data_IF_523507040001
#
_entry.id   IF_523507040001
#
_cell.length_a   1.000
_cell.length_b   1.000
_cell.length_c   1.000
_cell.angle_alpha   90.00
_cell.angle_beta   90.00
_cell.angle_gamma   90.00
#
_symmetry.space_group_name_H-M   'P 1'
#
loop_
_entity.id
_entity.type
_entity.pdbx_description
1 polymer ?
#
# COMPACT_ATOMS: atom_id res chain seq x y z
N UNK A 1 2.89 -0.06 -9.35
CA UNK A 1 3.74 1.82 -9.01
C UNK A 1 4.40 2.55 -9.55
N UNK A 2 4.35 3.70 -9.54
CA UNK A 2 4.82 5.00 -10.12
C UNK A 2 6.35 4.44 -10.31
N UNK A 3 6.44 5.29 -11.02
CA UNK A 3 8.35 5.44 -11.41
C UNK A 3 8.83 6.15 -10.40
N UNK A 4 10.18 6.07 -10.13
CA UNK A 4 11.17 6.86 -9.40
C UNK A 4 10.96 7.94 -9.11
N UNK A 5 11.07 8.85 -10.75
CA UNK A 5 10.71 9.91 -11.16
C UNK A 5 9.38 11.09 -10.08
N UNK A 6 8.06 9.92 -10.68
CA UNK A 6 7.15 10.19 -10.19
C UNK A 6 6.76 10.22 -8.60
N UNK A 7 7.89 9.65 -8.11
CA UNK A 7 7.89 9.35 -6.71
C UNK A 7 8.30 10.56 -6.09
N UNK A 8 9.29 11.09 -6.70
CA UNK A 8 10.30 12.61 -5.85
C UNK A 8 9.35 13.21 -5.98
N UNK A 9 8.60 13.74 -7.61
CA UNK A 9 7.76 14.73 -7.93
C UNK A 9 6.49 14.71 -6.65
N UNK A 10 5.69 14.19 -6.51
CA UNK A 10 4.76 13.69 -5.29
C UNK A 10 4.99 13.93 -4.26
N UNK A 11 6.15 13.71 -3.83
CA UNK A 11 6.64 13.88 -2.40
C UNK A 11 7.23 14.75 -2.02
N UNK A 12 8.15 15.82 -3.09
CA UNK A 12 8.65 16.77 -3.05
C UNK A 12 7.56 17.81 -3.10
N UNK A 13 5.97 17.84 -3.90
CA UNK A 13 5.06 18.59 -3.34
C UNK A 13 3.93 18.01 -2.26
N UNK A 14 4.46 17.32 -2.17
CA UNK A 14 2.76 16.99 -1.00
C UNK A 14 3.37 16.18 0.53
N UNK A 15 4.10 15.89 0.39
CA UNK A 15 5.19 15.24 1.42
C UNK A 15 6.64 15.57 2.10
N UNK A 16 6.53 17.45 2.22
CA UNK A 16 7.71 18.04 2.46
C UNK A 16 8.17 17.40 3.17
N UNK A 17 9.33 17.08 3.73
CA UNK A 17 9.65 16.99 5.14
C UNK A 17 9.64 15.03 5.29
N UNK A 18 9.34 14.63 4.48
CA UNK A 18 8.75 12.68 4.41
C UNK A 18 9.72 12.58 3.72
N UNK A 19 10.99 11.20 4.20
CA UNK A 19 11.71 10.16 3.40
C UNK A 19 10.84 9.47 2.46
N UNK A 20 10.29 9.83 1.14
CA UNK A 20 9.68 8.95 0.44
C UNK A 20 10.51 7.71 -0.26
N UNK A 21 10.03 6.61 -0.62
CA UNK A 21 10.65 5.51 -0.94
C UNK A 21 9.63 4.80 -2.22
N UNK A 22 11.04 4.58 -3.68
CA UNK A 22 10.15 3.93 -4.72
C UNK A 22 10.09 2.98 -4.37
N UNK A 23 9.17 2.01 -4.92
CA UNK A 23 9.11 0.04 -5.06
C UNK A 23 8.07 -0.02 -6.20
N UNK A 24 9.33 0.05 -7.39
CA UNK A 24 8.65 -0.38 -8.89
C UNK A 24 7.93 -1.75 -8.84
N UNK A 25 8.66 -2.73 -7.75
CA UNK A 25 8.38 -4.19 -8.02
C UNK A 25 7.31 -4.75 -7.10
N UNK A 26 6.98 -3.64 -5.50
CA UNK A 26 6.09 -3.89 -4.88
C UNK A 26 6.62 -5.01 -4.16
N UNK A 27 7.61 -5.13 -3.77
CA UNK A 27 8.89 -6.24 -2.83
C UNK A 27 8.18 -5.65 -1.27
N UNK A 28 8.23 -4.70 -0.99
CA UNK A 28 8.15 -4.00 0.47
C UNK A 28 6.32 -4.76 0.96
N UNK A 29 5.70 -4.11 -0.35
CA UNK A 29 4.14 -4.01 -0.04
C UNK A 29 3.72 -6.04 0.38
N UNK A 30 4.28 -6.61 -0.40
CA UNK A 30 4.55 -8.01 -0.16
C UNK A 30 5.11 -8.48 1.08
N UNK A 31 6.18 -8.11 1.34
CA UNK A 31 6.79 -8.33 2.97
C UNK A 31 6.17 -8.30 3.88
N UNK A 32 5.17 -7.24 4.13
CA UNK A 32 4.33 -6.74 4.96
C UNK A 32 3.33 -7.23 4.73
N UNK A 33 3.12 -7.68 4.11
CA UNK A 33 1.58 -8.64 4.27
C UNK A 33 0.52 -8.02 3.14
N UNK A 34 0.98 -6.72 2.77
CA UNK A 34 -0.14 -5.30 1.65
C UNK A 34 -0.41 -6.23 0.50
N UNK A 35 -1.31 -7.30 0.54
CA UNK A 35 -1.33 -7.80 -0.90
C UNK A 35 -1.93 -6.85 -1.35
N UNK A 36 -2.32 -7.22 -2.88
CA UNK A 36 -3.31 -6.93 -3.77
C UNK A 36 -4.78 -7.07 -3.01
N UNK A 37 -5.24 -6.49 -3.59
CA UNK A 37 -7.03 -6.56 -3.16
C UNK A 37 -7.33 -8.22 -3.83
N UNK A 38 -7.90 -8.98 -3.70
CA UNK A 38 -7.81 -10.21 -3.59
C UNK A 38 -7.63 -10.79 -5.12
N UNK A 39 -6.54 -11.03 -6.63
CA UNK A 39 -6.26 -11.67 -7.60
C UNK A 39 -7.12 -12.64 -7.71
N UNK A 40 -7.53 -13.58 -6.29
CA UNK A 40 -8.52 -14.75 -6.81
C UNK A 40 -9.71 -14.29 -6.50
N UNK A 41 -10.24 -13.61 -7.34
CA UNK A 41 -11.40 -13.31 -8.04
C UNK A 41 -11.43 -12.79 -9.23
N UNK A 42 -10.32 -11.90 -9.67
CA UNK A 42 -10.10 -11.52 -10.89
C UNK A 42 -9.44 -12.43 -11.88
N UNK A 43 -8.61 -13.77 -11.41
CA UNK A 43 -8.45 -15.07 -12.60
C UNK A 43 -9.00 -15.77 -12.15
N UNK A 44 -10.46 -16.30 -11.81
CA UNK A 44 -11.22 -17.38 -12.10
C UNK A 44 -11.93 -17.48 -13.57
N UNK A 45 -11.98 -18.49 -13.80
CA UNK A 45 -12.21 -19.37 -15.36
C UNK A 45 -13.86 -18.51 -16.07
N UNK A 46 -14.18 -18.32 -14.89
CA UNK A 46 -15.53 -17.72 -15.27
C UNK A 46 -15.35 -15.71 -15.20
N UNK A 47 -14.15 -14.69 -15.21
CA UNK A 47 -13.92 -13.74 -15.53
C UNK A 47 -12.84 -13.73 -17.18
N UNK A 48 -12.69 -14.81 -17.09
CA UNK A 48 -12.16 -15.15 -18.76
C UNK A 48 -13.59 -15.23 -19.55
N UNK A 49 -13.92 -16.25 -19.63
CA UNK A 49 -15.13 -16.59 -20.11
C UNK A 49 -16.28 -15.17 -20.26
N UNK A 50 -16.08 -14.44 -19.35
CA UNK A 50 -16.77 -13.08 -19.02
C UNK A 50 -16.66 -12.12 -19.92
N UNK A 51 -15.06 -11.66 -20.18
CA UNK A 51 -14.57 -11.09 -20.81
C UNK A 51 -14.31 -11.63 -22.07
N UNK A 52 -14.22 -12.82 -22.70
CA UNK A 52 -14.15 -13.49 -24.01
C UNK A 52 -15.55 -13.19 -24.87
N UNK A 53 -16.57 -13.08 -24.25
CA UNK A 53 -18.10 -12.59 -24.29
C UNK A 53 -18.24 -11.88 -24.71
N UNK A 54 -17.85 -10.88 -24.05
CA UNK A 54 -17.95 -9.19 -24.01
C UNK A 54 -16.79 -8.64 -24.96
N UNK A 55 -15.74 -9.34 -25.59
CA UNK A 55 -14.77 -8.99 -26.85
C UNK A 55 -15.60 -9.45 -27.80
N UNK A 56 -16.24 -10.77 -28.09
CA UNK A 56 -16.89 -11.29 -28.82
C UNK A 56 -18.08 -10.48 -29.06
N UNK A 57 -18.71 -9.41 -28.64
CA UNK A 57 -20.28 -8.71 -28.41
C UNK A 57 -19.19 -7.26 -29.34
N UNK A 58 -18.04 -7.30 -29.31
CA UNK A 58 -17.54 -5.62 -30.01
C UNK A 58 -17.98 -4.60 -29.26
N UNK A 59 -18.56 -4.56 -27.88
CA UNK A 59 -18.57 -3.40 -27.10
C UNK A 59 -17.45 -2.52 -26.21
N UNK A 60 -16.74 -3.00 -26.90
CA UNK A 60 -15.13 -1.84 -26.27
C UNK A 60 -14.51 -1.11 -27.63
N UNK A 61 -15.00 -0.97 -28.60
CA UNK A 61 -14.31 0.70 -29.26
C UNK A 61 -14.51 1.88 -28.17
N UNK A 62 -13.42 2.16 -28.23
CA UNK A 62 -13.14 3.64 -27.73
C UNK A 62 -13.31 4.08 -26.32
N UNK A 63 -12.57 4.32 -25.65
CA UNK A 63 -12.35 5.34 -24.74
C UNK A 63 -10.88 4.98 -23.97
N UNK A 64 -10.09 6.28 -24.38
CA UNK A 64 -8.78 6.21 -23.43
C UNK A 64 -9.19 6.46 -21.89
N UNK A 65 -9.06 5.02 -21.68
CA UNK A 65 -8.90 4.91 -20.04
C UNK A 65 -7.38 5.52 -20.05
N UNK A 66 -7.20 6.62 -19.50
CA UNK A 66 -6.06 7.58 -19.31
C UNK A 66 -5.28 6.30 -18.10
N UNK A 67 -4.36 5.93 -18.73
CA UNK A 67 -3.21 4.60 -18.25
C UNK A 67 -3.27 4.78 -16.46
N UNK A 68 -3.88 4.10 -15.70
CA UNK A 68 -2.98 4.41 -14.31
C UNK A 68 -1.67 4.31 -14.18
N UNK A 69 -1.32 5.40 -13.58
CA UNK A 69 -0.38 5.23 -13.31
C UNK A 69 -0.02 4.61 -11.58
N UNK A 70 1.00 3.60 -11.88
CA UNK A 70 0.99 2.50 -11.19
C UNK A 70 -0.43 1.52 -10.67
N UNK A 71 -0.39 0.75 -9.87
CA UNK A 71 -1.49 -0.27 -9.35
C UNK A 71 -2.57 0.43 -8.75
N UNK A 72 -4.15 0.46 -9.26
CA UNK A 72 -4.86 1.16 -8.27
C UNK A 72 -5.52 -0.20 -7.67
N UNK A 73 -4.87 -1.39 -7.16
CA UNK A 73 -5.27 -2.10 -6.51
C UNK A 73 -4.73 -2.46 -5.39
N UNK A 74 -3.50 -1.76 -5.24
CA UNK A 74 -2.19 -1.86 -4.19
C UNK A 74 -2.95 -1.32 -3.00
N UNK A 75 -2.96 -2.28 -1.65
CA UNK A 75 -3.55 -1.49 -0.27
C UNK A 75 -2.95 -1.36 0.18
N UNK A 76 -2.76 -0.12 0.64
CA UNK A 76 -2.09 0.94 1.58
C UNK A 76 -2.25 -0.20 2.93
N UNK A 77 -1.22 0.54 3.57
CA UNK A 77 -1.18 -0.17 5.31
C UNK A 77 0.06 0.60 6.11
N UNK A 78 -0.23 0.96 7.26
CA UNK A 78 0.51 2.17 8.23
C UNK A 78 1.23 0.92 9.27
N UNK A 79 2.52 1.10 9.38
CA UNK A 79 3.40 0.22 10.19
C UNK A 79 4.29 1.06 11.11
N UNK A 80 4.35 1.10 12.43
CA UNK A 80 5.40 1.38 13.31
C UNK A 80 6.66 0.65 13.43
N UNK A 81 7.44 0.71 13.10
CA UNK A 81 9.35 0.15 13.22
C UNK A 81 9.96 0.71 14.64
N UNK A 82 9.84 -0.47 15.44
CA UNK A 82 10.18 -0.21 16.57
C UNK A 82 11.86 0.34 16.30
N UNK A 83 12.84 0.90 17.41
CA UNK A 83 14.36 1.22 16.62
C UNK A 83 15.17 -0.24 17.02
N UNK A 84 14.71 -1.33 17.53
CA UNK A 84 15.21 -2.60 17.78
C UNK A 84 15.06 -3.12 16.19
N UNK A 85 13.90 -2.75 15.42
CA UNK A 85 13.85 -2.93 13.45
C UNK A 85 12.73 -4.16 13.70
N UNK A 86 11.88 -4.36 14.98
CA UNK A 86 11.14 -4.90 14.71
C UNK A 86 9.59 -4.05 14.78
N UNK A 87 8.67 -5.23 14.11
CA UNK A 87 7.07 -4.36 13.77
C UNK A 87 6.64 -4.17 15.34
N UNK A 88 6.44 -3.36 15.91
CA UNK A 88 5.68 -2.34 17.41
C UNK A 88 4.23 -2.08 17.01
N UNK A 89 3.96 -1.77 16.17
CA UNK A 89 2.14 -1.67 14.96
C UNK A 89 1.90 -1.68 13.75
N UNK A 90 0.94 -2.41 13.17
CA UNK A 90 0.77 -2.49 12.27
C UNK A 90 -0.80 -2.24 11.73
N UNK A 91 -1.07 -1.69 11.18
CA UNK A 91 -3.00 -1.32 10.53
C UNK A 91 -2.75 -1.56 8.91
N UNK A 92 -3.72 -2.42 8.51
CA UNK A 92 -3.56 -2.81 7.84
C UNK A 92 -4.84 -2.37 6.71
N UNK A 93 -5.06 -1.44 5.89
CA UNK A 93 -6.22 -1.01 5.43
C UNK A 93 -7.12 -1.78 4.89
N UNK A 94 -8.34 -1.27 5.02
CA UNK A 94 -9.60 -2.20 4.41
C UNK A 94 -9.67 -1.40 3.07
N UNK A 95 -9.59 -0.34 2.55
CA UNK A 95 -9.44 0.20 1.44
C UNK A 95 -8.62 1.36 1.03
N UNK A 96 -8.53 2.03 0.14
CA UNK A 96 -7.23 3.09 -0.08
C UNK A 96 -7.40 4.58 0.45
N UNK A 97 -8.34 4.58 1.18
CA UNK A 97 -8.90 5.83 2.09
C UNK A 97 -8.94 5.16 3.11
N UNK A 98 -8.17 4.24 3.80
CA UNK A 98 -8.80 3.80 5.32
C UNK A 98 -7.71 4.18 6.09
N UNK A 99 -7.43 4.60 7.15
CA UNK A 99 -6.28 5.22 7.75
C UNK A 99 -6.57 4.94 9.36
N UNK A 100 -5.15 4.14 10.40
CA UNK A 100 -5.47 4.22 12.00
C UNK A 100 -6.22 5.70 12.05
N UNK A 101 -6.29 5.79 13.20
CA UNK A 101 -6.57 6.74 14.27
C UNK A 101 -5.23 7.44 14.63
N UNK A 102 -5.11 8.62 14.72
CA UNK A 102 -3.94 9.54 15.00
C UNK A 102 -3.62 9.50 16.52
N UNK A 103 -4.71 9.18 17.35
CA UNK A 103 -4.05 8.68 18.79
C UNK A 103 -3.65 7.31 18.93
N UNK A 104 -4.08 6.31 18.39
CA UNK A 104 -3.35 5.06 18.52
C UNK A 104 -2.00 4.94 17.88
N UNK A 105 -1.72 5.51 17.01
CA UNK A 105 -0.26 5.54 16.10
C UNK A 105 0.87 6.36 17.24
N UNK A 106 0.11 7.75 17.77
CA UNK A 106 0.95 8.50 18.67
C UNK A 106 1.11 7.73 19.91
N UNK A 107 0.21 6.94 19.96
CA UNK A 107 0.21 6.04 21.57
C UNK A 107 1.47 5.10 21.16
N UNK A 108 0.96 3.58 20.00
CA UNK A 108 2.17 2.71 19.90
C UNK A 108 3.72 3.08 19.78
N UNK A 109 4.01 4.55 18.82
CA UNK A 109 4.89 5.01 19.37
C UNK A 109 6.00 5.53 20.40
N UNK A 110 4.98 5.95 21.36
CA UNK A 110 5.16 6.21 22.87
C UNK A 110 5.70 5.43 23.62
N UNK A 111 4.85 3.84 23.59
CA UNK A 111 4.59 2.71 23.55
C UNK A 111 6.40 1.78 23.73
N UNK A 112 6.28 2.12 22.17
CA UNK A 112 7.63 1.18 21.95
C UNK A 112 9.31 2.13 22.74
N UNK A 113 9.44 3.24 22.47
CA UNK A 113 9.56 4.22 22.95
C UNK A 113 9.79 4.03 24.77
N UNK A 114 8.94 3.37 25.33
CA UNK A 114 8.66 3.42 26.99
C UNK A 114 9.45 2.10 27.48
N UNK A 115 8.89 1.18 26.78
CA UNK A 115 9.90 -0.19 26.34
C UNK A 115 11.11 -0.45 26.48
N UNK A 116 11.19 0.47 25.48
CA UNK A 116 13.24 0.10 26.06
C UNK A 116 13.98 0.86 27.28
N UNK A 117 13.23 2.08 27.55
CA UNK A 117 13.60 2.56 28.90
C UNK A 117 14.11 1.85 29.97
N UNK A 118 13.18 1.06 30.07
CA UNK A 118 12.67 -0.27 31.08
C UNK A 118 13.94 -1.64 30.76
N UNK A 119 13.96 -1.61 29.45
CA UNK A 119 15.23 -2.72 28.91
C UNK A 119 16.60 -2.42 29.32
N UNK A 120 16.84 -1.11 29.24
CA UNK A 120 18.21 -0.33 29.62
C UNK A 120 18.86 -0.58 30.64
N UNK A 121 17.35 -0.63 31.54
CA UNK A 121 17.98 -0.35 32.89
C UNK A 121 18.06 -1.93 33.44
N UNK A 122 18.50 -3.10 32.86
CA UNK A 122 18.18 -4.26 33.87
C UNK A 122 19.77 -4.89 33.13
#
# INVERSE_FOLDING_TARGET
MGRPEETERFCGERAPGVRCFCDPEAISYRTYGLTRGTTDQLFGPAVWLKGAQATLEGKFEGLPIGKPVGDPFQMPGVFVIGEDGHVAFAYYSKHAGDYPDDAELLAAVSADRSNRSKQSDL
#
